data_IF_669194702242
#
_entry.id   IF_669194702242
#
_cell.length_a   1.000
_cell.length_b   1.000
_cell.length_c   1.000
_cell.angle_alpha   90.00
_cell.angle_beta   90.00
_cell.angle_gamma   90.00
#
_symmetry.space_group_name_H-M   'P 1'
#
loop_
_entity.id
_entity.type
_entity.pdbx_description
1 polymer ?
#
# COMPACT_ATOMS: atom_id res chain seq x y z
N UNK A 1 -1.89 -19.58 -7.93
CA UNK A 1 -1.66 -18.36 -8.68
C UNK A 1 -1.62 -17.24 -8.45
N UNK A 2 -0.46 -16.44 -7.78
CA UNK A 2 -0.31 -14.87 -7.21
C UNK A 2 -0.30 -14.06 -7.86
N UNK A 3 -0.30 -13.00 -8.16
CA UNK A 3 -0.50 -11.70 -8.63
C UNK A 3 -0.31 -10.15 -7.88
N UNK A 4 0.68 -9.20 -8.34
CA UNK A 4 1.10 -8.24 -6.95
C UNK A 4 0.21 -7.84 -7.54
N UNK A 5 -0.63 -6.52 -6.60
CA UNK A 5 -1.30 -5.63 -6.98
C UNK A 5 -0.73 -4.71 -6.04
N UNK A 6 0.44 -4.57 -5.75
CA UNK A 6 1.46 -3.19 -5.08
C UNK A 6 1.98 -2.34 -6.12
N UNK A 7 1.92 -1.47 -5.67
CA UNK A 7 2.44 -0.22 -6.44
C UNK A 7 4.15 -0.11 -5.98
N UNK A 8 4.59 -0.17 -7.34
CA UNK A 8 6.26 -0.15 -7.49
C UNK A 8 6.74 1.18 -6.96
N UNK A 9 7.88 0.94 -5.80
CA UNK A 9 8.25 2.52 -5.17
C UNK A 9 9.68 2.92 -6.05
N UNK A 10 9.28 4.59 -6.30
CA UNK A 10 10.53 4.35 -6.95
C UNK A 10 10.87 6.31 -6.05
N UNK A 11 12.08 6.53 -6.07
CA UNK A 11 13.03 7.59 -5.50
C UNK A 11 12.10 8.59 -6.29
N UNK A 12 12.19 9.71 -5.15
CA UNK A 12 11.11 11.12 -5.54
C UNK A 12 9.90 11.12 -5.77
N UNK A 13 9.15 10.11 -5.39
CA UNK A 13 7.79 9.69 -5.75
C UNK A 13 6.74 10.87 -5.03
N UNK A 14 6.11 11.50 -5.04
CA UNK A 14 5.06 11.97 -4.33
C UNK A 14 3.71 11.27 -4.21
N UNK A 15 3.18 11.17 -3.28
CA UNK A 15 1.89 10.77 -2.83
C UNK A 15 0.80 11.34 -2.25
N UNK A 16 1.10 12.40 -1.97
CA UNK A 16 0.71 13.55 -1.15
C UNK A 16 1.04 15.29 -1.09
N UNK A 17 0.28 15.64 -2.05
CA UNK A 17 0.49 17.68 -1.79
C UNK A 17 0.75 17.48 -0.06
N UNK A 18 1.93 18.39 0.06
CA UNK A 18 2.32 18.96 1.47
C UNK A 18 3.59 17.29 1.96
N UNK A 19 3.06 16.20 1.69
CA UNK A 19 4.10 15.27 2.25
C UNK A 19 5.54 15.43 1.34
N UNK A 20 6.29 14.70 2.59
CA UNK A 20 7.86 13.78 2.04
C UNK A 20 7.68 13.21 0.77
N UNK A 21 8.19 13.32 -0.06
CA UNK A 21 9.23 12.22 -1.06
C UNK A 21 9.31 10.94 -0.58
N UNK A 22 9.14 9.85 -1.37
CA UNK A 22 9.83 8.55 -1.17
C UNK A 22 11.37 8.60 -1.29
N UNK A 23 12.09 8.67 -0.30
CA UNK A 23 14.03 8.39 -0.23
C UNK A 23 14.52 7.67 0.34
N UNK A 24 15.71 6.75 -0.52
CA UNK A 24 16.60 5.91 0.15
C UNK A 24 18.02 6.38 0.34
N UNK A 25 18.10 6.34 1.26
CA UNK A 25 19.77 6.56 1.07
C UNK A 25 20.49 5.67 1.51
N UNK A 26 21.28 5.28 0.62
CA UNK A 26 22.31 3.60 0.80
C UNK A 26 23.97 4.27 1.73
N UNK A 27 24.12 3.68 2.80
CA UNK A 27 25.40 4.28 3.37
C UNK A 27 26.66 3.01 3.48
N UNK A 28 27.54 3.39 3.09
CA UNK A 28 28.71 2.62 3.62
C UNK A 28 28.78 2.64 5.43
N UNK A 29 29.05 1.26 6.00
CA UNK A 29 29.06 1.81 7.07
C UNK A 29 30.56 0.68 7.34
N UNK A 30 31.49 0.98 8.60
CA UNK A 30 32.25 -0.11 9.09
C UNK A 30 31.81 -0.73 10.61
N UNK A 31 31.94 -1.49 10.69
CA UNK A 31 32.24 -2.42 12.14
C UNK A 31 33.39 -3.17 12.47
N UNK A 32 34.40 -2.89 13.86
CA UNK A 32 35.06 -3.66 13.67
C UNK A 32 35.05 -5.29 13.65
N UNK A 33 34.32 -5.42 14.06
CA UNK A 33 33.78 -7.33 14.16
C UNK A 33 33.54 -7.52 12.85
N UNK A 34 32.52 -7.06 11.53
CA UNK A 34 31.69 -6.87 10.39
C UNK A 34 32.85 -6.62 9.34
N UNK A 35 33.37 -5.90 9.20
CA UNK A 35 34.18 -5.18 8.23
C UNK A 35 33.28 -4.34 8.00
N UNK A 36 33.47 -4.02 6.41
CA UNK A 36 32.57 -2.75 5.31
C UNK A 36 31.47 -3.72 5.31
N UNK A 37 30.41 -2.95 5.44
CA UNK A 37 29.04 -3.24 4.97
C UNK A 37 28.05 -2.00 4.30
N UNK A 38 26.72 -2.51 4.19
CA UNK A 38 26.27 -1.08 3.19
C UNK A 38 24.50 -1.49 4.08
N UNK A 39 24.16 -0.54 4.13
CA UNK A 39 23.02 -0.04 4.85
C UNK A 39 21.83 1.22 4.25
N UNK A 40 20.55 0.97 4.58
CA UNK A 40 20.20 2.03 3.89
C UNK A 40 19.37 3.02 4.89
N UNK A 41 19.09 4.34 4.70
CA UNK A 41 18.29 5.22 5.76
C UNK A 41 16.67 5.17 4.59
N UNK A 42 15.67 4.26 4.83
CA UNK A 42 14.45 4.56 3.94
C UNK A 42 13.57 5.79 4.56
N UNK A 43 12.86 6.59 3.64
CA UNK A 43 12.19 7.78 4.00
C UNK A 43 11.14 7.56 3.88
N UNK A 44 9.67 7.70 4.29
CA UNK A 44 8.62 7.27 3.39
C UNK A 44 7.66 7.91 4.54
N UNK A 45 6.54 9.05 4.17
CA UNK A 45 5.07 8.66 4.95
C UNK A 45 4.40 7.11 4.77
N UNK A 46 3.38 7.01 5.50
CA UNK A 46 2.87 6.04 6.02
C UNK A 46 1.39 5.55 5.10
N UNK A 47 1.06 7.30 4.64
CA UNK A 47 0.15 7.19 3.32
C UNK A 47 1.04 7.23 2.31
N UNK A 48 1.45 6.05 1.84
CA UNK A 48 2.69 5.92 0.35
C UNK A 48 2.25 4.62 -0.41
N UNK A 49 1.80 4.86 -1.58
CA UNK A 49 1.60 3.30 -2.79
C UNK A 49 0.51 2.75 -2.22
N UNK A 50 0.54 1.54 -2.27
CA UNK A 50 -0.11 0.65 -1.84
C UNK A 50 0.27 0.38 -0.34
N UNK A 51 -1.05 0.41 0.69
CA UNK A 51 -1.31 0.81 1.92
C UNK A 51 -2.26 0.69 2.66
N UNK A 52 -2.45 0.44 4.02
CA UNK A 52 -3.75 0.40 4.83
C UNK A 52 -3.79 1.60 5.78
N UNK A 53 -4.91 2.39 5.61
CA UNK A 53 -4.90 3.14 6.30
C UNK A 53 -5.51 3.00 7.93
N UNK A 54 -5.42 3.42 9.25
CA UNK A 54 -5.66 3.14 10.15
C UNK A 54 -6.32 4.22 11.01
N UNK A 55 -7.42 4.26 11.29
CA UNK A 55 -8.67 5.21 11.72
C UNK A 55 -7.78 5.32 12.86
N UNK A 56 -7.46 4.81 14.40
CA UNK A 56 -6.95 5.18 15.28
C UNK A 56 -5.79 4.58 15.72
N UNK A 57 -4.69 5.03 16.21
CA UNK A 57 -3.18 4.17 16.37
C UNK A 57 -3.51 3.41 17.26
N UNK A 58 -4.01 3.68 18.21
CA UNK A 58 -4.41 2.76 19.56
C UNK A 58 -5.22 0.99 19.23
N UNK A 59 -6.02 1.51 17.96
CA UNK A 59 -6.88 0.39 17.55
C UNK A 59 -5.89 -1.13 17.39
N UNK A 60 -6.47 -1.95 18.02
CA UNK A 60 -5.83 -3.23 17.66
C UNK A 60 -6.62 -4.33 16.35
N UNK A 61 -5.65 -4.35 15.14
CA UNK A 61 -6.72 -5.02 14.27
C UNK A 61 -6.14 -6.46 14.18
N UNK A 62 -6.71 -7.41 14.19
CA UNK A 62 -6.80 -8.64 14.27
C UNK A 62 -6.15 -9.26 12.61
N UNK A 63 -5.53 -9.80 12.95
CA UNK A 63 -3.98 -10.18 11.51
C UNK A 63 -4.92 -11.18 10.79
N UNK A 64 -6.14 -11.56 10.84
CA UNK A 64 -7.09 -12.35 10.00
C UNK A 64 -7.62 -11.31 9.35
N UNK A 65 -7.74 -10.44 9.51
CA UNK A 65 -8.59 -9.47 8.65
C UNK A 65 -7.57 -9.10 7.38
N UNK A 66 -6.24 -8.89 7.22
CA UNK A 66 -5.80 -8.97 6.66
C UNK A 66 -5.26 -9.76 5.21
N UNK A 67 -5.89 -11.09 5.58
CA UNK A 67 -5.77 -12.28 5.14
C UNK A 67 -7.00 -13.53 4.77
N UNK A 68 -7.36 -13.25 3.39
CA UNK A 68 -9.03 -13.94 3.49
C UNK A 68 -9.43 -13.94 1.63
N UNK A 69 -10.26 -14.12 1.65
CA UNK A 69 -11.20 -14.28 0.16
C UNK A 69 -11.85 -12.67 0.17
N UNK A 70 -10.95 -11.87 -0.89
CA UNK A 70 -12.34 -10.88 -1.01
C UNK A 70 -12.90 -11.40 -2.88
N UNK A 71 -13.33 -9.90 -2.76
CA UNK A 71 -14.03 -10.06 -4.27
C UNK A 71 -13.92 -8.92 -4.66
N UNK A 72 -12.92 -9.42 -6.00
CA UNK A 72 -12.95 -7.88 -7.24
C UNK A 72 -14.42 -7.56 -7.51
N UNK A 73 -14.27 -6.33 -7.80
CA UNK A 73 -15.83 -5.74 -8.52
C UNK A 73 -14.80 -5.22 -9.74
N UNK A 74 -15.73 -4.75 -10.73
CA UNK A 74 -15.06 -4.37 -11.97
C UNK A 74 -16.12 -2.95 -12.07
N UNK A 75 -15.34 -1.73 -11.87
CA UNK A 75 -15.66 -0.63 -11.85
C UNK A 75 -15.09 0.30 -13.09
N UNK A 76 -14.19 0.25 -13.87
CA UNK A 76 -13.83 0.62 -14.85
C UNK A 76 -14.30 1.72 -15.95
N UNK A 77 -15.73 1.62 -15.79
CA UNK A 77 -16.52 2.22 -17.00
C UNK A 77 -16.73 3.68 -16.31
N UNK A 78 -15.97 3.37 -14.35
CA UNK A 78 -16.79 4.56 -14.06
C UNK A 78 -15.31 5.70 -13.93
N UNK A 79 -15.76 6.82 -14.18
CA UNK A 79 -14.42 7.66 -14.63
C UNK A 79 -14.75 8.58 -13.03
N UNK A 80 -15.26 9.19 -12.79
CA UNK A 80 -15.67 9.89 -11.37
C UNK A 80 -17.01 9.82 -10.45
N UNK A 81 -17.02 10.40 -9.97
CA UNK A 81 -18.17 10.31 -9.07
C UNK A 81 -17.91 9.43 -7.69
N UNK A 82 -19.12 9.24 -6.94
CA UNK A 82 -19.42 8.38 -5.98
C UNK A 82 -19.44 6.64 -6.71
N UNK A 83 -18.81 5.77 -5.98
CA UNK A 83 -19.09 4.41 -6.92
C UNK A 83 -20.27 3.54 -5.68
N UNK A 84 -21.94 3.83 -6.83
CA UNK A 84 -22.68 3.20 -6.24
C UNK A 84 -22.53 1.80 -6.56
N UNK A 85 -24.24 0.90 -6.26
CA UNK A 85 -24.05 -0.80 -6.61
C UNK A 85 -24.44 -0.84 -8.47
N UNK A 86 -25.09 0.55 -8.82
CA UNK A 86 -25.70 0.17 -9.94
C UNK A 86 -24.53 0.38 -11.18
N UNK A 87 -23.07 0.86 -10.73
CA UNK A 87 -22.19 0.98 -11.44
C UNK A 87 -21.01 -0.46 -11.48
N UNK A 88 -21.49 -1.34 -10.77
CA UNK A 88 -20.82 -2.64 -10.26
C UNK A 88 -21.36 -3.68 -11.81
N UNK A 89 -20.03 -3.83 -12.78
CA UNK A 89 -20.24 -4.71 -13.75
C UNK A 89 -21.02 -6.10 -13.27
N UNK A 90 -20.29 -6.57 -12.38
CA UNK A 90 -20.14 -7.79 -12.06
C UNK A 90 -20.19 -8.35 -10.09
N UNK A 91 -22.08 -7.48 -10.35
CA UNK A 91 -22.31 -7.26 -8.74
C UNK A 91 -23.08 -8.69 -8.29
N UNK A 92 -23.37 -9.73 -9.71
CA UNK A 92 -23.24 -11.33 -8.98
C UNK A 92 -22.13 -11.72 -7.97
N UNK A 93 -21.44 -11.19 -8.01
CA UNK A 93 -20.35 -11.89 -7.21
C UNK A 93 -20.17 -11.06 -6.11
N UNK A 94 -20.62 -10.28 -5.68
CA UNK A 94 -20.94 -10.28 -4.11
C UNK A 94 -21.83 -11.22 -3.52
N UNK A 95 -21.46 -12.46 -3.00
CA UNK A 95 -22.24 -13.25 -2.33
C UNK A 95 -23.13 -12.24 -0.82
N UNK A 96 -23.88 -12.51 -1.11
CA UNK A 96 -25.19 -12.07 0.04
C UNK A 96 -24.76 -13.15 0.97
N UNK A 97 -23.77 -12.93 2.08
CA UNK A 97 -23.99 -13.98 2.95
C UNK A 97 -25.45 -13.75 3.90
#
# INVERSE_FOLDING_TARGET
MLIDVSLRLEEGMFFRKGSPSFSITSLKCFHEEEGQYETSIINTPSHIGTHIDIVNKNNKIEITRFIGRGVLIDISNCNEGTITLDKMHNKNSVKKD
#
